data_IF_026043630225
#
_entry.id   IF_026043630225
#
_cell.length_a   1.000
_cell.length_b   1.000
_cell.length_c   1.000
_cell.angle_alpha   90.00
_cell.angle_beta   90.00
_cell.angle_gamma   90.00
#
_symmetry.space_group_name_H-M   'P 1'
#
loop_
_entity.id
_entity.type
_entity.pdbx_description
1 polymer ?
#
# COMPACT_ATOMS: atom_id res chain seq x y z
N UNK A 1 11.05 35.03 -52.41
CA UNK A 1 10.17 34.00 -53.12
C UNK A 1 10.66 32.62 -52.45
N UNK A 2 12.26 32.26 -52.65
CA UNK A 2 12.43 30.91 -52.11
C UNK A 2 12.44 30.71 -50.28
N UNK A 3 12.53 32.09 -49.81
CA UNK A 3 12.82 32.10 -48.16
C UNK A 3 11.61 31.76 -47.20
N UNK A 4 10.25 32.32 -48.06
CA UNK A 4 9.09 31.89 -47.05
C UNK A 4 8.30 30.69 -47.65
N UNK A 5 8.82 30.17 -48.21
CA UNK A 5 8.70 28.17 -48.78
C UNK A 5 9.43 27.49 -47.67
N UNK A 6 10.42 27.74 -47.09
CA UNK A 6 11.03 26.84 -46.14
C UNK A 6 10.71 27.28 -45.12
N UNK A 7 9.63 28.17 -44.10
CA UNK A 7 9.32 28.69 -42.94
C UNK A 7 8.20 27.31 -43.02
N UNK A 8 7.70 27.76 -44.30
CA UNK A 8 5.81 26.89 -43.43
C UNK A 8 5.92 25.83 -43.51
N UNK A 9 7.28 24.70 -44.10
CA UNK A 9 7.58 23.39 -44.03
C UNK A 9 7.68 23.20 -42.46
N UNK A 10 8.78 24.23 -41.91
CA UNK A 10 9.12 23.33 -40.70
C UNK A 10 7.71 23.98 -39.69
N UNK A 11 6.92 25.14 -39.80
CA UNK A 11 5.60 25.21 -38.96
C UNK A 11 4.92 24.00 -38.68
N UNK A 12 4.56 23.26 -40.11
CA UNK A 12 4.31 22.11 -40.29
C UNK A 12 4.41 20.99 -39.50
N UNK A 13 5.68 20.42 -39.68
CA UNK A 13 6.47 19.66 -39.05
C UNK A 13 6.44 20.42 -37.56
N UNK A 14 6.84 21.09 -36.81
CA UNK A 14 5.98 21.13 -35.75
C UNK A 14 5.28 20.78 -35.12
N UNK A 15 3.97 21.92 -35.97
CA UNK A 15 2.48 21.13 -35.65
C UNK A 15 2.27 19.86 -35.79
N UNK A 16 3.03 18.72 -36.39
CA UNK A 16 2.87 17.44 -36.32
C UNK A 16 3.71 16.76 -35.06
N UNK A 17 4.64 17.34 -34.92
CA UNK A 17 5.75 16.69 -33.62
C UNK A 17 4.62 17.37 -32.23
N UNK A 18 4.09 18.30 -32.34
CA UNK A 18 2.83 18.15 -31.42
C UNK A 18 1.89 17.40 -31.34
N UNK A 19 0.88 17.19 -32.50
CA UNK A 19 0.16 16.64 -32.21
C UNK A 19 0.25 15.13 -31.61
N UNK A 20 1.52 14.57 -32.21
CA UNK A 20 2.27 13.34 -31.74
C UNK A 20 2.39 13.33 -30.34
N UNK A 21 2.66 14.11 -29.98
CA UNK A 21 3.23 14.24 -28.24
C UNK A 21 1.85 14.39 -27.56
N UNK A 22 0.78 14.99 -27.42
CA UNK A 22 -0.65 15.17 -27.67
C UNK A 22 -1.41 14.52 -27.31
N UNK A 23 -1.23 13.24 -28.62
CA UNK A 23 -1.50 11.81 -28.97
C UNK A 23 -0.92 10.70 -27.73
N UNK A 24 0.02 10.87 -27.51
CA UNK A 24 1.06 10.16 -26.66
C UNK A 24 0.43 10.36 -25.49
N UNK A 25 0.57 11.52 -24.70
CA UNK A 25 0.37 12.10 -23.46
C UNK A 25 -1.10 11.42 -22.77
N UNK A 26 -2.10 11.69 -24.01
CA UNK A 26 -3.62 11.62 -23.69
C UNK A 26 -3.76 9.52 -23.73
N UNK A 27 -3.07 9.40 -24.89
CA UNK A 27 -2.90 7.53 -24.27
C UNK A 27 -2.18 6.90 -23.38
N UNK A 28 -1.77 7.75 -22.68
CA UNK A 28 -0.51 7.61 -21.41
C UNK A 28 -1.35 7.93 -20.21
N UNK A 29 -2.28 9.05 -20.30
CA UNK A 29 -3.11 9.45 -19.10
C UNK A 29 -4.51 7.61 -19.35
N UNK A 30 -5.10 7.82 -20.48
CA UNK A 30 -6.31 6.71 -20.57
C UNK A 30 -5.85 4.96 -19.86
N UNK A 31 -4.19 5.32 -20.56
CA UNK A 31 -3.75 3.68 -20.21
C UNK A 31 -3.27 3.56 -18.29
N UNK A 32 -2.65 4.42 -18.14
CA UNK A 32 -2.64 4.68 -16.45
C UNK A 32 -3.79 4.75 -16.00
N UNK A 33 -4.93 5.27 -16.02
CA UNK A 33 -5.98 5.63 -15.21
C UNK A 33 -6.73 4.18 -15.42
N UNK A 34 -7.08 3.68 -16.34
CA UNK A 34 -7.66 2.21 -16.66
C UNK A 34 -6.76 1.05 -16.13
N UNK A 35 -5.44 1.24 -16.06
CA UNK A 35 -4.38 -0.10 -14.86
C UNK A 35 -4.75 0.63 -13.67
N UNK A 36 -4.53 1.73 -13.21
CA UNK A 36 -4.89 1.74 -11.77
C UNK A 36 -6.03 1.18 -11.21
N UNK A 37 -7.60 1.62 -12.17
CA UNK A 37 -8.91 1.50 -11.62
C UNK A 37 -8.97 -0.32 -12.12
N UNK A 38 -8.49 -0.87 -12.79
CA UNK A 38 -8.62 -2.55 -13.04
C UNK A 38 -7.75 -2.92 -11.95
N UNK A 39 -6.83 -2.83 -11.93
CA UNK A 39 -5.95 -3.44 -11.11
C UNK A 39 -6.27 -3.10 -9.39
N UNK A 40 -6.30 -2.58 -8.99
CA UNK A 40 -6.99 -1.92 -7.79
C UNK A 40 -8.31 -2.26 -7.17
N UNK A 41 -8.83 -2.27 -8.45
CA UNK A 41 -10.48 -3.23 -8.10
C UNK A 41 -9.95 -4.71 -7.67
N UNK A 42 -9.41 -5.32 -8.88
CA UNK A 42 -8.81 -6.79 -8.55
C UNK A 42 -7.82 -7.09 -7.48
N UNK A 43 -6.75 -6.32 -7.02
CA UNK A 43 -6.05 -6.50 -6.17
C UNK A 43 -7.31 -6.17 -4.77
N UNK A 44 -7.60 -5.50 -4.03
CA UNK A 44 -8.93 -4.80 -3.29
C UNK A 44 -9.81 -6.00 -3.08
N UNK A 45 -10.71 -6.91 -4.55
CA UNK A 45 -11.60 -7.43 -4.20
C UNK A 45 -11.26 -8.88 -4.06
N UNK A 46 -9.82 -9.25 -4.19
CA UNK A 46 -9.30 -10.60 -3.35
C UNK A 46 -8.55 -10.30 -2.25
N UNK A 47 -7.65 -9.16 -1.89
CA UNK A 47 -7.46 -8.62 -0.41
C UNK A 47 -8.29 -8.95 0.45
N UNK A 48 -9.41 -7.98 0.46
CA UNK A 48 -10.53 -7.94 1.52
C UNK A 48 -10.94 -8.90 1.93
N UNK A 49 -11.39 -10.14 1.11
CA UNK A 49 -12.33 -11.51 1.97
C UNK A 49 -10.79 -12.41 2.25
N UNK A 50 -9.88 -11.91 1.61
CA UNK A 50 -8.54 -12.71 2.69
C UNK A 50 -8.25 -12.62 4.24
N UNK A 51 -7.92 -11.43 3.67
CA UNK A 51 -8.14 -10.19 5.45
C UNK A 51 -9.43 -10.10 6.53
N UNK A 52 -10.15 -10.38 5.41
CA UNK A 52 -11.90 -10.79 6.40
C UNK A 52 -11.51 -12.17 7.02
N UNK A 53 -11.11 -13.13 6.50
CA UNK A 53 -11.28 -14.63 7.07
C UNK A 53 -9.57 -14.51 8.02
N UNK A 54 -8.49 -14.04 8.04
CA UNK A 54 -7.58 -13.89 8.21
C UNK A 54 -8.10 -13.25 10.24
N UNK A 55 -8.88 -12.18 10.34
CA UNK A 55 -9.20 -11.30 11.01
C UNK A 55 -10.09 -12.51 11.89
N UNK A 56 -11.20 -13.09 11.26
CA UNK A 56 -12.10 -14.08 11.83
C UNK A 56 -11.43 -15.23 12.51
N UNK A 57 -10.43 -15.95 11.55
CA UNK A 57 -9.45 -17.22 12.72
C UNK A 57 -8.49 -16.47 13.49
N UNK A 58 -7.96 -15.61 13.41
CA UNK A 58 -7.10 -14.72 14.60
C UNK A 58 -7.66 -14.35 15.67
N UNK A 59 -8.97 -14.18 15.33
CA UNK A 59 -10.29 -13.70 16.47
C UNK A 59 -10.58 -14.79 17.53
N UNK A 60 -10.77 -15.91 16.38
CA UNK A 60 -11.18 -17.81 17.23
C UNK A 60 -10.06 -17.99 17.90
N UNK A 61 -8.75 -18.12 17.39
CA UNK A 61 -7.66 -18.67 18.27
C UNK A 61 -7.47 -18.25 19.37
N UNK A 62 -8.02 -16.66 19.85
CA UNK A 62 -7.70 -16.17 20.81
C UNK A 62 -6.23 -14.96 21.20
N UNK A 63 -6.17 -14.10 21.13
CA UNK A 63 -5.20 -13.06 21.17
C UNK A 63 -4.03 -13.02 22.35
N UNK A 64 -4.26 -14.24 23.19
CA UNK A 64 -3.59 -14.14 23.95
C UNK A 64 -2.02 -14.78 23.78
N UNK A 65 -1.89 -15.09 22.86
CA UNK A 65 -0.15 -15.65 22.29
C UNK A 65 -0.21 -13.88 21.14
N UNK A 66 1.02 -13.63 21.59
CA UNK A 66 1.71 -12.26 21.17
C UNK A 66 1.58 -12.42 19.36
N UNK A 67 2.06 -13.91 19.15
CA UNK A 67 2.34 -14.54 17.93
C UNK A 67 0.87 -13.69 17.39
N UNK A 68 -0.29 -14.99 17.95
CA UNK A 68 -1.34 -14.36 16.87
C UNK A 68 -2.01 -12.88 16.98
N UNK A 69 -1.37 -12.08 17.87
CA UNK A 69 -1.36 -10.44 17.96
C UNK A 69 -0.80 -9.89 17.27
N UNK A 70 -0.24 -9.82 16.39
CA UNK A 70 0.88 -9.60 15.45
C UNK A 70 0.33 -9.96 13.98
N UNK A 71 -0.30 -11.45 13.69
CA UNK A 71 -1.00 -11.51 12.35
C UNK A 71 -1.95 -11.16 12.57
N UNK A 72 -3.31 -10.76 13.60
CA UNK A 72 -4.15 -10.16 13.90
C UNK A 72 -4.15 -8.68 13.40
N UNK A 73 -3.35 -7.60 14.07
CA UNK A 73 -2.77 -6.77 13.84
C UNK A 73 -1.93 -6.65 12.14
N UNK A 74 -1.59 -7.48 11.80
CA UNK A 74 -0.82 -7.09 10.36
C UNK A 74 -2.60 -7.48 9.51
N UNK A 75 -3.44 -8.01 9.74
CA UNK A 75 -4.73 -8.59 8.97
C UNK A 75 -5.56 -7.27 9.04
N UNK A 76 -5.51 -6.35 9.99
CA UNK A 76 -6.34 -5.50 10.50
C UNK A 76 -5.71 -4.49 9.28
N UNK A 77 -4.23 -4.15 9.43
CA UNK A 77 -3.26 -3.38 8.33
C UNK A 77 -3.79 -2.96 7.31
N UNK A 78 -3.57 -4.60 6.73
CA UNK A 78 -3.87 -5.34 5.20
C UNK A 78 -5.05 -4.83 4.81
N UNK A 79 -6.35 -5.20 5.93
CA UNK A 79 -7.58 -4.74 5.33
C UNK A 79 -8.16 -3.50 5.27
N UNK A 80 -7.54 -2.89 5.94
CA UNK A 80 -7.75 -1.17 5.85
C UNK A 80 -6.98 -0.76 4.49
N UNK A 81 -5.80 -1.06 4.54
CA UNK A 81 -4.95 -0.66 2.93
C UNK A 81 -5.68 -1.43 1.54
N UNK A 82 -6.41 -2.21 1.74
CA UNK A 82 -6.92 -2.87 0.44
C UNK A 82 -8.16 -1.73 0.62
N UNK A 83 -9.25 -1.59 1.18
CA UNK A 83 -10.20 -0.89 0.83
C UNK A 83 -9.70 0.76 0.46
N UNK A 84 -8.67 1.19 1.25
CA UNK A 84 -8.66 2.01 0.87
C UNK A 84 -7.83 2.52 -0.94
N UNK A 85 -6.82 1.62 -0.95
CA UNK A 85 -6.39 0.91 -2.40
C UNK A 85 -7.88 1.34 -3.50
N UNK A 86 -8.74 0.31 -3.38
CA UNK A 86 -10.23 -0.22 -3.39
C UNK A 86 -10.43 1.35 -4.03
N UNK A 87 -10.57 2.38 -3.13
CA UNK A 87 -11.22 3.56 -2.84
C UNK A 87 -10.51 4.96 -4.11
N UNK A 88 -9.06 4.72 -4.25
CA UNK A 88 -8.34 5.63 -4.66
C UNK A 88 -8.78 5.92 -5.85
N UNK A 89 -8.96 5.35 -7.34
CA UNK A 89 -9.30 5.51 -8.43
C UNK A 89 -10.95 6.65 -8.49
N UNK A 90 -11.62 6.37 -7.44
CA UNK A 90 -13.02 7.41 -7.62
C UNK A 90 -12.61 8.59 -6.92
N UNK A 91 -11.21 8.79 -6.13
CA UNK A 91 -11.03 10.28 -6.09
C UNK A 91 -10.20 10.72 -6.67
N UNK A 92 -9.27 9.99 -7.31
CA UNK A 92 -8.41 10.52 -8.35
C UNK A 92 -8.73 11.46 -9.33
N UNK A 93 -7.52 12.82 -9.45
CA UNK A 93 -7.81 13.46 -10.30
C UNK A 93 -8.66 13.30 -11.62
N UNK A 94 -8.31 12.14 -12.48
CA UNK A 94 -8.35 12.07 -14.25
C UNK A 94 -9.84 11.81 -14.05
N UNK A 95 -10.54 11.73 -12.77
CA UNK A 95 -11.95 11.23 -13.08
C UNK A 95 -12.52 12.73 -13.16
N UNK A 96 -12.21 14.31 -12.01
CA UNK A 96 -12.67 15.09 -12.08
C UNK A 96 -11.85 15.93 -13.32
N UNK A 97 -11.52 15.48 -13.90
CA UNK A 97 -11.51 16.57 -15.53
C UNK A 97 -12.27 15.89 -16.39
N UNK A 98 -13.01 15.19 -16.16
CA UNK A 98 -14.13 14.11 -16.59
C UNK A 98 -15.61 15.06 -15.95
N UNK A 99 -15.81 14.99 -14.83
CA UNK A 99 -16.80 15.40 -13.74
C UNK A 99 -17.41 17.17 -13.81
N UNK A 100 -16.07 18.09 -14.09
CA UNK A 100 -16.34 19.35 -13.86
C UNK A 100 -16.12 20.14 -12.63
N UNK A 101 -16.23 20.77 -12.28
CA UNK A 101 -15.47 22.49 -11.87
C UNK A 101 -15.71 22.00 -10.06
N UNK A 102 -17.10 21.68 -9.94
CA UNK A 102 -17.63 20.92 -8.42
C UNK A 102 -16.67 20.19 -8.07
N UNK A 103 -16.41 19.25 -8.73
CA UNK A 103 -15.93 18.13 -8.09
C UNK A 103 -14.90 18.09 -7.60
N UNK A 104 -13.55 18.94 -8.00
CA UNK A 104 -11.96 19.41 -7.51
C UNK A 104 -11.85 19.89 -6.18
N UNK A 105 -12.86 20.48 -5.58
CA UNK A 105 -12.90 21.22 -3.96
C UNK A 105 -13.16 19.59 -3.36
N UNK A 106 -14.17 19.07 -3.59
CA UNK A 106 -14.10 17.42 -2.90
C UNK A 106 -13.41 16.41 -2.84
N UNK A 107 -13.08 16.18 -3.97
CA UNK A 107 -11.66 14.73 -3.99
C UNK A 107 -10.84 15.77 -3.43
N UNK A 108 -9.97 17.01 -3.50
CA UNK A 108 -8.73 17.47 -2.93
C UNK A 108 -9.01 17.44 -1.42
N UNK A 109 -10.29 17.72 -0.40
CA UNK A 109 -10.86 17.30 0.96
C UNK A 109 -10.57 15.98 0.84
N UNK A 110 -10.96 15.28 0.41
CA UNK A 110 -10.89 13.70 0.47
C UNK A 110 -9.43 13.17 0.65
N UNK A 111 -8.84 13.32 -0.58
CA UNK A 111 -7.51 13.00 -0.65
C UNK A 111 -6.84 13.42 0.12
N UNK A 112 -6.77 14.63 1.40
CA UNK A 112 -6.05 15.25 2.33
C UNK A 112 -6.36 14.51 3.47
N UNK A 113 -7.72 13.86 4.22
CA UNK A 113 -8.02 12.78 5.00
C UNK A 113 -7.66 11.30 4.44
N UNK A 114 -7.53 10.79 2.78
CA UNK A 114 -7.47 9.28 2.56
C UNK A 114 -5.79 9.09 2.70
N UNK A 115 -5.34 10.05 1.87
CA UNK A 115 -3.66 9.55 1.33
C UNK A 115 -2.53 9.07 2.86
N UNK A 116 -3.10 10.05 4.03
CA UNK A 116 -1.96 10.18 5.27
C UNK A 116 -2.73 9.21 6.36
N UNK A 117 -3.91 8.42 6.05
CA UNK A 117 -4.47 7.12 6.62
C UNK A 117 -3.67 5.90 5.67
N UNK A 118 -4.30 6.10 4.47
CA UNK A 118 -3.38 4.68 3.90
C UNK A 118 -2.07 4.71 4.07
N UNK A 119 -1.33 5.58 3.55
CA UNK A 119 0.49 5.78 4.11
C UNK A 119 0.66 5.29 5.44
N UNK A 120 0.25 5.79 6.41
CA UNK A 120 -0.07 5.32 7.82
C UNK A 120 -0.01 3.52 7.84
N UNK A 121 -1.41 3.36 6.87
CA UNK A 121 -1.65 1.90 7.17
C UNK A 121 -0.90 0.88 6.47
N UNK A 122 -0.19 1.34 5.63
CA UNK A 122 0.97 0.57 4.59
C UNK A 122 2.20 0.71 5.69
N UNK A 123 2.51 1.78 6.29
CA UNK A 123 3.88 1.86 7.46
C UNK A 123 3.81 0.71 8.38
N UNK A 124 2.77 1.15 8.74
CA UNK A 124 2.52 0.46 9.97
C UNK A 124 2.37 -1.61 9.85
N UNK A 125 1.76 -1.69 8.84
CA UNK A 125 1.92 -3.44 7.96
C UNK A 125 3.22 -3.90 7.83
N UNK A 126 4.40 -2.87 7.40
CA UNK A 126 5.26 -2.86 6.83
C UNK A 126 6.33 -2.88 8.08
N UNK A 127 5.89 -2.43 9.23
CA UNK A 127 6.86 -2.49 10.39
C UNK A 127 5.76 -3.44 10.97
N UNK A 128 5.26 -4.10 11.35
CA UNK A 128 4.71 -5.27 11.67
C UNK A 128 5.39 -6.49 10.89
N UNK A 129 5.28 -6.34 10.01
CA UNK A 129 6.04 -7.44 8.99
C UNK A 129 7.74 -7.68 9.30
N UNK A 130 8.15 -6.53 9.73
CA UNK A 130 9.70 -6.77 10.42
C UNK A 130 9.70 -7.00 11.10
N UNK A 131 9.05 -6.70 12.50
CA UNK A 131 9.16 -7.24 13.83
C UNK A 131 8.83 -8.52 13.65
N UNK A 132 8.09 -9.04 13.12
CA UNK A 132 7.88 -10.52 12.47
C UNK A 132 8.80 -11.10 12.26
N UNK A 133 9.44 -10.49 11.09
CA UNK A 133 10.64 -11.33 10.59
C UNK A 133 11.97 -11.00 11.67
N UNK A 134 12.36 -10.33 12.40
CA UNK A 134 13.39 -9.63 13.00
C UNK A 134 12.94 -10.95 14.51
N UNK A 135 11.45 -11.27 15.07
CA UNK A 135 11.86 -12.15 16.07
C UNK A 135 11.72 -13.71 15.46
N UNK A 136 11.35 -14.08 14.14
CA UNK A 136 11.62 -15.34 13.63
C UNK A 136 13.38 -15.62 13.59
N UNK A 137 14.04 -14.61 13.21
CA UNK A 137 15.53 -14.27 12.85
C UNK A 137 16.36 -14.72 14.81
N UNK A 138 15.68 -14.43 15.50
CA UNK A 138 16.09 -14.23 16.76
C UNK A 138 16.16 -15.29 17.40
N UNK A 139 14.94 -16.10 16.76
CA UNK A 139 14.73 -17.25 17.66
C UNK A 139 15.71 -18.28 16.65
N UNK A 140 16.33 -18.11 15.69
CA UNK A 140 17.12 -18.98 14.84
C UNK A 140 18.63 -18.60 15.46
N UNK A 141 18.77 -17.24 15.59
CA UNK A 141 20.46 -17.33 15.81
C UNK A 141 20.86 -16.99 17.37
N UNK A 142 19.81 -16.65 18.65
CA UNK A 142 19.79 -17.80 20.10
C UNK A 142 19.40 -18.75 19.88
N UNK A 143 19.93 -19.97 19.19
CA UNK A 143 19.98 -20.98 20.40
C UNK A 143 20.18 -21.29 22.06
N UNK A 144 19.33 -20.82 22.45
CA UNK A 144 20.03 -20.65 24.03
C UNK A 144 21.01 -21.89 24.49
N UNK A 145 22.23 -21.01 24.62
CA UNK A 145 23.38 -21.81 25.49
C UNK A 145 22.63 -21.64 27.09
N UNK A 146 21.86 -22.47 27.25
CA UNK A 146 21.38 -22.37 28.32
C UNK A 146 22.68 -23.41 29.29
N UNK A 147 23.66 -22.48 29.86
CA UNK A 147 24.80 -22.99 31.20
C UNK A 147 24.53 -23.19 32.45
N UNK A 148 24.12 -23.92 32.98
CA UNK A 148 23.57 -24.17 34.61
C UNK A 148 24.47 -23.22 35.61
N UNK A 149 23.45 -22.38 36.02
CA UNK A 149 24.26 -21.52 36.93
C UNK A 149 23.78 -20.05 37.45
N UNK A 150 22.86 -21.04 38.55
CA UNK A 150 21.83 -19.76 39.69
C UNK A 150 21.22 -18.35 38.97
N UNK A 151 20.72 -18.68 38.27
CA UNK A 151 19.95 -17.44 37.92
C UNK A 151 18.67 -17.32 38.87
N UNK A 152 18.43 -16.09 39.74
CA UNK A 152 17.04 -15.87 40.43
C UNK A 152 15.93 -16.05 39.78
N UNK A 153 15.07 -16.25 40.06
CA UNK A 153 13.66 -17.09 39.19
C UNK A 153 12.86 -15.63 39.04
N UNK A 154 13.02 -14.73 38.53
CA UNK A 154 12.56 -13.27 38.06
C UNK A 154 12.98 -12.90 36.70
N UNK A 155 14.19 -13.84 36.51
CA UNK A 155 14.77 -13.32 35.30
C UNK A 155 13.97 -13.94 33.69
N UNK A 156 14.01 -15.19 34.54
CA UNK A 156 13.57 -16.30 33.31
C UNK A 156 11.71 -16.03 33.03
N UNK A 157 10.88 -15.42 33.10
CA UNK A 157 9.54 -14.87 33.20
C UNK A 157 9.67 -13.77 31.79
N UNK A 158 10.40 -12.98 32.64
CA UNK A 158 11.27 -11.61 31.45
C UNK A 158 12.12 -11.97 30.24
N UNK A 159 12.60 -13.64 30.42
CA UNK A 159 13.35 -13.45 29.21
C UNK A 159 12.34 -14.37 27.94
N UNK A 160 11.37 -15.23 28.92
CA UNK A 160 10.61 -16.33 27.57
C UNK A 160 9.20 -15.87 27.68
N UNK A 161 9.08 -14.82 27.74
CA UNK A 161 8.17 -13.87 27.19
C UNK A 161 8.81 -12.89 26.06
N UNK A 162 10.28 -13.13 26.37
CA UNK A 162 11.33 -12.06 25.11
C UNK A 162 11.61 -13.31 24.35
N UNK A 163 11.27 -14.29 24.60
CA UNK A 163 11.16 -15.69 23.44
C UNK A 163 10.24 -16.27 23.39
N UNK A 164 9.51 -15.58 22.53
CA UNK A 164 8.32 -16.10 21.65
C UNK A 164 8.21 -18.05 21.94
N UNK A 165 6.88 -18.31 22.41
CA UNK A 165 6.46 -19.85 22.07
C UNK A 165 6.48 -20.33 20.95
N UNK A 166 7.87 -20.57 20.27
CA UNK A 166 7.93 -21.35 19.39
C UNK A 166 8.36 -20.12 17.98
#
# INVERSE_FOLDING_TARGET
MFTEVYSQEEISEISAVKALRLLSDELYLVLHVVIDVVGNFIVGSIAIPINVANISVFWNMGLSDLSNLKFFVLSIFDFLTSILIMLIPFISPPLDSMMGSHYVTYTTIIELFVAPVMYASMACGAWTTAIISMERCLCVLLPLKCETGNFTSDQYYQLGSRCVYI
#
